data_IF_716757025642
#
_entry.id   IF_716757025642
#
_cell.length_a   1.000
_cell.length_b   1.000
_cell.length_c   1.000
_cell.angle_alpha   90.00
_cell.angle_beta   90.00
_cell.angle_gamma   90.00
#
_symmetry.space_group_name_H-M   'P 1'
#
loop_
_entity.id
_entity.type
_entity.pdbx_description
1 polymer ?
#
# COMPACT_ATOMS: atom_id res chain seq x y z
N UNK A 1 6.69 -0.81 -26.82
CA UNK A 1 5.16 -1.12 -27.54
C UNK A 1 5.01 -2.37 -27.08
N UNK A 2 3.45 -2.59 -27.74
CA UNK A 2 3.01 -4.11 -27.56
C UNK A 2 3.68 -5.33 -28.15
N UNK A 3 4.58 -4.91 -28.87
CA UNK A 3 5.53 -5.66 -29.72
C UNK A 3 6.91 -5.90 -29.13
N UNK A 4 7.35 -5.34 -27.67
CA UNK A 4 8.26 -5.03 -27.22
C UNK A 4 7.88 -5.80 -26.20
N UNK A 5 6.94 -6.24 -25.82
CA UNK A 5 6.37 -6.60 -24.39
C UNK A 5 6.25 -8.17 -24.72
N UNK A 6 5.17 -8.46 -25.70
CA UNK A 6 5.77 -9.89 -26.32
C UNK A 6 6.61 -10.71 -26.55
N UNK A 7 7.45 -10.27 -27.60
CA UNK A 7 8.77 -10.15 -27.37
C UNK A 7 9.58 -10.44 -26.03
N UNK A 8 9.62 -10.01 -25.46
CA UNK A 8 10.70 -9.58 -24.20
C UNK A 8 9.92 -10.83 -23.09
N UNK A 9 9.04 -11.66 -23.61
CA UNK A 9 8.08 -12.70 -22.41
C UNK A 9 7.97 -13.84 -23.17
N UNK A 10 8.56 -14.31 -24.56
CA UNK A 10 8.83 -15.02 -25.64
C UNK A 10 6.87 -15.72 -25.76
N UNK A 11 6.09 -14.32 -26.21
CA UNK A 11 5.17 -14.78 -27.04
C UNK A 11 4.59 -13.86 -28.16
N UNK A 12 3.45 -14.49 -28.82
CA UNK A 12 3.42 -13.83 -30.32
C UNK A 12 2.24 -12.94 -29.94
N UNK A 13 2.47 -11.86 -30.82
CA UNK A 13 0.96 -10.29 -30.73
C UNK A 13 -0.17 -11.12 -30.44
N UNK A 14 -0.49 -12.05 -31.30
CA UNK A 14 -2.08 -12.56 -31.36
C UNK A 14 -2.41 -13.49 -30.10
N UNK A 15 -0.90 -14.25 -29.52
CA UNK A 15 -1.65 -14.65 -28.27
C UNK A 15 -1.62 -13.10 -27.08
N UNK A 16 -0.84 -12.45 -27.17
CA UNK A 16 -0.82 -11.33 -26.53
C UNK A 16 -2.49 -10.24 -26.37
N UNK A 17 -3.11 -10.42 -27.83
CA UNK A 17 -4.41 -9.85 -28.18
C UNK A 17 -5.27 -10.57 -27.74
N UNK A 18 -5.08 -12.39 -27.26
CA UNK A 18 -6.30 -12.92 -26.98
C UNK A 18 -6.43 -13.03 -24.94
N UNK A 19 -5.23 -12.80 -24.72
CA UNK A 19 -5.26 -12.00 -22.82
C UNK A 19 -5.67 -10.59 -22.85
N UNK A 20 -5.22 -9.62 -23.34
CA UNK A 20 -4.65 -8.50 -22.83
C UNK A 20 -5.51 -7.26 -24.44
N UNK A 21 -6.18 -6.50 -23.98
CA UNK A 21 -6.48 -5.57 -25.67
C UNK A 21 -5.59 -4.70 -26.00
N UNK A 22 -5.25 -4.34 -24.73
CA UNK A 22 -4.01 -3.10 -25.06
C UNK A 22 -3.08 -3.23 -23.80
N UNK A 23 -2.06 -2.06 -23.88
CA UNK A 23 -0.66 -2.22 -22.77
C UNK A 23 -1.38 -1.99 -21.86
N UNK A 24 -2.57 -1.04 -21.34
CA UNK A 24 -3.14 -0.63 -19.98
C UNK A 24 -3.74 -1.49 -19.08
N UNK A 25 -4.23 -2.36 -20.00
CA UNK A 25 -5.09 -3.73 -19.40
C UNK A 25 -3.76 -4.70 -18.27
N UNK A 26 -2.76 -4.73 -19.60
CA UNK A 26 -1.31 -5.37 -18.87
C UNK A 26 -0.62 -4.74 -17.74
N UNK A 27 -0.65 -3.36 -17.52
CA UNK A 27 0.08 -2.51 -16.79
C UNK A 27 -1.35 -2.74 -15.21
N UNK A 28 -1.87 -2.79 -15.78
CA UNK A 28 -3.50 -3.10 -15.03
C UNK A 28 -3.54 -4.56 -13.94
N UNK A 29 -2.91 -5.47 -14.84
CA UNK A 29 -2.64 -6.34 -14.18
C UNK A 29 -1.56 -6.55 -13.02
N UNK A 30 -0.38 -5.83 -13.73
CA UNK A 30 0.57 -6.02 -13.07
C UNK A 30 0.68 -5.31 -11.69
N UNK A 31 -0.04 -4.03 -11.38
CA UNK A 31 -0.31 -3.44 -10.69
C UNK A 31 -0.82 -4.15 -9.61
N UNK A 32 -2.62 -5.34 -9.85
CA UNK A 32 -3.29 -6.12 -9.17
C UNK A 32 -2.57 -6.89 -8.72
N UNK A 33 -1.28 -7.61 -8.91
CA UNK A 33 -0.44 -8.54 -8.65
C UNK A 33 0.41 -7.52 -7.36
N UNK A 34 1.08 -6.56 -8.12
CA UNK A 34 2.14 -6.22 -7.09
C UNK A 34 1.03 -5.96 -5.71
N UNK A 35 -0.64 -5.41 -5.39
CA UNK A 35 -1.41 -5.01 -4.53
C UNK A 35 -1.58 -6.31 -3.97
N UNK A 36 -1.84 -6.93 -4.63
CA UNK A 36 -2.12 -9.02 -4.18
C UNK A 36 -0.95 -9.14 -3.15
N UNK A 37 0.10 -8.89 -3.62
CA UNK A 37 1.30 -9.27 -2.87
C UNK A 37 1.44 -8.23 -1.72
N UNK A 38 1.20 -6.86 -1.14
CA UNK A 38 1.26 -5.94 -0.48
C UNK A 38 -0.03 -6.53 0.94
N UNK A 39 -0.76 -6.68 0.23
CA UNK A 39 -2.03 -7.43 0.87
C UNK A 39 -1.63 -8.81 1.40
N UNK A 40 -0.96 -9.85 0.84
CA UNK A 40 -0.54 -11.14 1.77
C UNK A 40 0.46 -10.50 2.76
N UNK A 41 1.41 -9.54 2.61
CA UNK A 41 2.32 -8.99 3.48
C UNK A 41 1.35 -8.85 4.54
N UNK A 42 0.46 -7.90 4.41
CA UNK A 42 -0.47 -7.32 5.53
C UNK A 42 -1.20 -8.58 6.27
N UNK A 43 -1.32 -9.03 5.61
CA UNK A 43 -2.51 -10.51 5.66
C UNK A 43 -1.37 -11.20 7.07
N UNK A 44 -0.25 -11.49 6.71
CA UNK A 44 0.85 -12.26 7.39
C UNK A 44 1.64 -11.02 8.49
N UNK A 45 1.00 -10.17 8.35
CA UNK A 45 1.61 -9.49 9.85
C UNK A 45 0.28 -9.77 10.29
N UNK A 46 -0.67 -9.43 9.87
CA UNK A 46 -1.72 -9.47 11.18
C UNK A 46 -2.23 -10.58 11.50
N UNK A 47 -1.74 -11.89 11.07
CA UNK A 47 -1.66 -13.08 11.77
C UNK A 47 -1.06 -13.15 12.90
N UNK A 48 0.50 -13.05 12.84
CA UNK A 48 1.73 -12.86 13.68
C UNK A 48 1.54 -12.01 15.04
N UNK A 49 1.02 -10.81 14.79
CA UNK A 49 0.97 -9.30 15.53
C UNK A 49 0.65 -9.78 16.71
N UNK A 50 1.28 -9.25 17.78
CA UNK A 50 0.57 -9.10 18.71
C UNK A 50 -1.05 -7.92 18.88
N UNK A 51 -1.82 -9.02 19.30
CA UNK A 51 -2.89 -8.30 19.60
C UNK A 51 -3.51 -7.53 20.66
N UNK A 52 -3.72 -6.48 20.49
CA UNK A 52 -4.07 -5.28 21.14
C UNK A 52 -2.27 -4.64 21.56
N UNK A 53 -1.72 -4.72 20.99
CA UNK A 53 -0.06 -4.13 21.27
C UNK A 53 0.38 -3.14 20.27
N UNK A 54 -0.87 -1.91 20.22
CA UNK A 54 -1.21 -0.96 19.28
C UNK A 54 0.16 -0.03 19.43
N UNK A 55 0.93 -0.12 20.30
CA UNK A 55 2.73 0.81 20.37
C UNK A 55 3.20 0.13 19.36
N UNK A 56 3.80 -1.39 19.60
CA UNK A 56 4.32 -2.51 18.38
C UNK A 56 3.65 -2.10 16.90
N UNK A 57 2.13 -2.37 16.78
CA UNK A 57 0.91 -2.46 15.88
C UNK A 57 2.08 -1.11 14.71
N UNK A 58 2.03 0.38 15.81
CA UNK A 58 2.47 1.67 15.13
C UNK A 58 3.77 1.30 14.49
N UNK A 59 5.13 0.57 15.27
CA UNK A 59 6.07 0.87 14.44
C UNK A 59 6.30 -0.30 13.35
N UNK A 60 5.01 -1.63 13.85
CA UNK A 60 5.43 -2.36 12.11
C UNK A 60 4.93 -1.17 11.49
N UNK A 61 3.78 -0.83 11.06
CA UNK A 61 3.71 0.44 10.08
C UNK A 61 3.99 0.84 9.66
N UNK A 62 5.07 1.60 10.13
CA UNK A 62 5.64 2.46 9.75
C UNK A 62 7.31 1.34 8.77
N UNK A 63 7.24 0.68 9.29
CA UNK A 63 8.80 -0.57 8.91
C UNK A 63 7.94 -0.88 7.60
N UNK A 64 6.80 -1.71 7.80
CA UNK A 64 6.18 -1.87 6.63
C UNK A 64 5.61 -0.67 5.08
N UNK A 65 5.54 0.19 5.55
CA UNK A 65 5.26 1.28 4.85
C UNK A 65 6.73 2.32 4.04
N UNK A 66 8.11 2.12 4.96
CA UNK A 66 9.65 2.40 4.41
C UNK A 66 9.41 1.14 3.74
N UNK A 67 9.55 -0.28 3.80
CA UNK A 67 9.82 -1.33 3.30
C UNK A 67 8.99 -1.12 1.67
N UNK A 68 7.72 -0.80 1.51
CA UNK A 68 7.12 -0.59 0.17
C UNK A 68 7.84 0.44 -0.48
N UNK A 69 8.27 1.70 0.01
CA UNK A 69 9.07 3.04 -0.63
C UNK A 69 10.54 2.55 -0.90
N UNK A 70 10.98 2.07 -0.05
CA UNK A 70 12.84 1.53 -0.65
C UNK A 70 12.55 1.63 -2.03
N UNK A 71 13.71 1.48 -2.18
CA UNK A 71 14.57 1.91 -4.47
C UNK A 71 13.85 0.59 -4.59
N UNK A 72 13.72 -0.77 -4.37
CA UNK A 72 13.37 -1.65 -5.13
C UNK A 72 11.53 -2.19 -4.47
N UNK A 73 11.29 -1.56 -3.81
CA UNK A 73 9.96 -1.27 -3.16
C UNK A 73 8.17 -0.57 -4.37
N UNK A 74 7.75 -1.36 -3.99
CA UNK A 74 6.54 -1.13 -5.15
C UNK A 74 5.93 0.25 -5.34
N UNK A 75 6.74 1.58 -4.30
CA UNK A 75 5.91 2.54 -4.15
C UNK A 75 7.32 3.37 -4.27
N UNK A 76 8.43 2.71 -5.42
CA UNK A 76 9.85 3.18 -4.96
C UNK A 76 9.40 4.31 -6.31
N UNK A 77 10.62 5.69 -6.32
CA UNK A 77 10.69 6.86 -6.92
C UNK A 77 10.89 6.26 -8.72
N UNK A 78 11.54 4.94 -8.87
CA UNK A 78 11.76 4.85 -9.75
C UNK A 78 10.75 4.89 -10.90
N UNK A 79 9.23 4.46 -10.55
CA UNK A 79 8.17 4.00 -11.22
C UNK A 79 7.73 5.41 -12.20
N UNK A 80 8.19 6.68 -11.60
CA UNK A 80 7.98 8.60 -11.54
C UNK A 80 9.17 8.75 -12.33
N UNK A 81 9.87 8.72 -12.38
CA UNK A 81 11.42 9.16 -13.24
C UNK A 81 11.19 8.49 -14.58
N UNK A 82 10.57 6.99 -14.64
CA UNK A 82 10.69 6.57 -15.99
C UNK A 82 9.14 7.78 -16.88
N UNK A 83 9.10 8.44 -16.42
CA UNK A 83 7.73 8.86 -17.03
C UNK A 83 6.31 8.42 -17.40
N UNK A 84 6.36 7.22 -16.13
CA UNK A 84 5.31 6.54 -15.62
C UNK A 84 3.96 7.15 -14.27
N UNK A 85 4.35 8.71 -14.83
CA UNK A 85 3.50 9.04 -13.16
C UNK A 85 1.72 9.36 -13.09
N UNK A 86 1.26 9.09 -14.03
CA UNK A 86 -0.04 8.18 -14.22
C UNK A 86 -0.55 7.07 -14.06
N UNK A 87 0.37 6.03 -14.36
CA UNK A 87 0.41 4.76 -13.96
C UNK A 87 1.17 4.52 -12.08
N UNK A 88 1.74 5.70 -11.92
CA UNK A 88 2.09 5.63 -10.37
C UNK A 88 0.83 6.20 -9.47
N UNK A 89 0.08 7.10 -10.21
CA UNK A 89 -1.04 7.57 -9.43
C UNK A 89 -1.94 6.72 -9.17
N UNK A 90 -2.04 5.87 -10.24
CA UNK A 90 -3.34 5.13 -10.48
C UNK A 90 -3.26 3.72 -9.46
N UNK A 91 -1.65 3.35 -9.41
CA UNK A 91 -1.43 2.70 -8.36
C UNK A 91 -1.29 2.77 -6.96
N UNK A 92 -0.90 3.97 -6.76
CA UNK A 92 -1.13 4.56 -5.16
C UNK A 92 -2.61 4.70 -4.65
N UNK A 93 -3.65 5.14 -6.12
CA UNK A 93 -5.16 5.00 -5.49
C UNK A 93 -5.47 3.85 -5.33
N UNK A 94 -5.26 2.92 -5.87
CA UNK A 94 -6.10 1.87 -6.02
C UNK A 94 -5.28 0.67 -5.25
N UNK A 95 -3.59 0.74 -4.17
CA UNK A 95 -3.46 0.26 -3.18
C UNK A 95 -4.12 0.76 -2.17
N UNK A 96 -4.06 1.75 -2.00
CA UNK A 96 -4.80 2.60 -0.79
C UNK A 96 -6.03 2.00 -0.78
N UNK A 97 -6.83 2.01 -1.83
CA UNK A 97 -8.30 1.88 -1.67
C UNK A 97 -8.32 0.03 -1.24
N UNK A 98 -7.74 -0.87 -1.53
CA UNK A 98 -7.63 -2.02 -1.34
C UNK A 98 -6.53 -2.44 0.12
N UNK A 99 -6.04 -1.60 0.35
CA UNK A 99 -5.26 -1.74 1.45
C UNK A 99 -6.65 -0.95 2.65
N UNK A 100 -7.07 0.19 2.75
CA UNK A 100 -8.09 0.45 3.59
C UNK A 100 -9.13 -0.73 3.65
N UNK A 101 -9.83 -1.02 2.52
CA UNK A 101 -10.77 -2.21 2.46
C UNK A 101 -10.36 -3.22 3.63
N UNK A 102 -8.95 -3.59 3.12
CA UNK A 102 -8.24 -5.18 4.00
C UNK A 102 -8.34 -5.05 5.54
N UNK A 103 -7.78 -3.32 5.88
CA UNK A 103 -8.01 -3.07 7.50
C UNK A 103 -8.58 -3.03 7.90
N UNK A 104 -9.82 -2.26 7.08
CA UNK A 104 -11.21 -2.11 7.99
C UNK A 104 -11.86 -3.30 8.43
N UNK A 105 -12.31 -4.33 7.28
CA UNK A 105 -12.44 -5.67 7.24
C UNK A 105 -12.05 -6.36 8.11
N UNK A 106 -10.54 -6.57 8.99
CA UNK A 106 -9.76 -6.91 9.73
C UNK A 106 -9.42 -6.15 10.81
N UNK A 107 -8.21 -5.75 10.65
CA UNK A 107 -7.28 -5.48 11.68
C UNK A 107 -8.17 -3.97 12.50
N UNK A 108 -8.75 -3.43 12.34
CA UNK A 108 -9.78 -2.32 12.55
C UNK A 108 -10.66 -2.86 13.42
N UNK A 109 -11.86 -3.76 12.97
CA UNK A 109 -12.60 -4.23 13.40
C UNK A 109 -12.26 -5.19 14.70
N UNK A 110 -10.95 -5.63 15.03
CA UNK A 110 -10.84 -6.57 16.14
C UNK A 110 -10.24 -5.43 16.86
N UNK A 111 -10.03 -4.01 16.59
CA UNK A 111 -9.29 -3.14 17.36
C UNK A 111 -10.76 -2.64 18.21
N UNK A 112 -11.89 -2.17 17.42
CA UNK A 112 -12.95 -1.82 17.82
C UNK A 112 -13.33 -2.95 19.26
N UNK A 113 -13.57 -4.20 18.57
CA UNK A 113 -14.32 -5.32 19.62
C UNK A 113 -13.83 -5.17 21.07
N UNK A 114 -12.65 -5.05 20.60
CA UNK A 114 -11.46 -5.15 21.92
C UNK A 114 -11.58 -3.68 22.86
N UNK A 115 -11.67 -2.68 22.37
CA UNK A 115 -10.93 -1.16 22.97
C UNK A 115 -12.40 -0.40 22.94
N UNK A 116 -13.68 -0.77 21.92
CA UNK A 116 -14.65 -0.35 22.23
C UNK A 116 -14.65 1.00 21.73
N UNK A 117 -13.60 1.37 20.57
CA UNK A 117 -14.18 2.83 20.12
C UNK A 117 -13.98 2.80 18.75
N UNK A 118 -14.84 3.33 18.26
CA UNK A 118 -14.85 3.18 17.01
C UNK A 118 -14.16 4.69 16.32
N UNK A 119 -14.02 3.91 14.92
CA UNK A 119 -12.74 5.00 13.82
C UNK A 119 -13.51 5.52 13.27
N UNK A 120 -14.26 6.84 13.03
CA UNK A 120 -15.37 7.21 11.87
C UNK A 120 -14.76 7.31 11.00
N UNK A 121 -15.13 6.70 10.13
CA UNK A 121 -14.78 6.68 8.51
C UNK A 121 -13.79 5.76 8.18
N UNK A 122 -13.90 5.06 8.76
CA UNK A 122 -12.50 4.06 8.80
C UNK A 122 -12.07 3.79 7.07
N UNK A 123 -12.71 3.90 6.33
CA UNK A 123 -12.10 3.74 4.84
C UNK A 123 -11.51 4.94 4.24
N UNK A 124 -12.14 6.04 4.58
CA UNK A 124 -11.54 7.41 3.83
C UNK A 124 -10.40 7.78 4.85
N UNK A 125 -10.63 7.47 6.20
CA UNK A 125 -9.26 7.54 7.01
C UNK A 125 -8.29 7.04 6.67
N UNK A 126 -8.24 5.89 6.86
CA UNK A 126 -6.82 4.84 6.17
C UNK A 126 -6.64 5.20 4.88
N UNK A 127 -7.56 5.65 3.90
CA UNK A 127 -7.02 5.79 2.42
C UNK A 127 -6.21 7.29 2.46
N UNK A 128 -6.60 8.24 3.11
CA UNK A 128 -6.01 9.04 3.32
C UNK A 128 -4.37 8.83 4.18
N UNK A 129 -4.56 8.45 5.28
CA UNK A 129 -3.26 8.43 5.97
C UNK A 129 -2.22 7.44 4.93
N UNK A 130 -2.93 6.17 4.15
CA UNK A 130 -1.84 5.41 3.67
C UNK A 130 -1.31 6.56 2.64
N UNK A 131 -2.18 7.22 1.20
CA UNK A 131 -1.43 8.12 0.71
C UNK A 131 -0.39 9.03 1.19
N UNK A 132 -1.16 9.77 2.28
CA UNK A 132 -0.34 10.81 2.64
C UNK A 132 0.71 10.51 3.41
N UNK A 133 1.08 8.88 4.29
CA UNK A 133 2.29 8.32 4.39
C UNK A 133 3.67 7.52 3.47
N UNK A 134 3.22 7.52 2.47
CA UNK A 134 3.99 7.01 1.41
C UNK A 134 4.30 8.16 0.53
N UNK A 135 3.31 9.42 0.51
CA UNK A 135 4.34 10.35 -0.28
C UNK A 135 5.25 11.30 0.85
N UNK A 136 4.79 11.77 2.12
CA UNK A 136 5.56 11.84 2.87
C UNK A 136 7.19 11.21 2.84
N UNK A 137 6.97 9.99 3.42
CA UNK A 137 8.34 9.28 3.07
C UNK A 137 8.91 9.60 2.10
N UNK A 138 8.32 9.46 0.92
CA UNK A 138 8.92 9.35 -0.34
C UNK A 138 9.41 11.25 -0.52
N UNK A 139 8.99 12.09 -0.13
CA UNK A 139 9.40 13.14 -0.49
C UNK A 139 10.85 13.63 0.66
N UNK A 140 10.27 13.04 1.69
CA UNK A 140 11.28 13.13 3.25
C UNK A 140 12.11 11.76 3.73
N UNK A 141 12.87 11.17 2.81
CA UNK A 141 13.28 9.83 3.31
C UNK A 141 14.00 9.83 4.55
N UNK A 142 14.38 10.85 4.94
CA UNK A 142 15.26 10.73 5.99
C UNK A 142 14.45 11.29 7.53
N UNK A 143 13.05 11.50 7.42
CA UNK A 143 12.36 11.71 8.25
C UNK A 143 12.04 10.89 9.49
N UNK A 144 12.33 10.82 10.92
CA UNK A 144 12.51 10.21 11.63
C UNK A 144 11.04 9.12 11.78
N UNK A 145 11.28 8.12 11.91
CA UNK A 145 10.34 6.86 12.28
C UNK A 145 9.05 7.43 13.53
N UNK A 146 9.50 8.16 14.25
CA UNK A 146 8.75 8.91 15.58
C UNK A 146 8.36 9.54 14.81
N UNK A 147 8.28 10.96 13.94
CA UNK A 147 7.18 11.52 13.32
C UNK A 147 6.19 10.76 12.46
N UNK A 148 6.64 10.04 11.81
CA UNK A 148 5.74 9.29 11.05
C UNK A 148 5.00 8.27 11.95
N UNK A 149 5.41 7.70 12.93
CA UNK A 149 4.60 6.81 13.71
C UNK A 149 3.42 8.10 14.84
N UNK A 150 3.96 9.19 15.05
CA UNK A 150 2.97 10.20 15.94
C UNK A 150 2.17 10.35 15.27
N UNK A 151 2.44 11.07 13.40
CA UNK A 151 0.93 11.27 12.25
C UNK A 151 0.06 10.30 12.57
N UNK A 152 0.59 8.88 12.33
CA UNK A 152 -0.24 7.67 11.90
C UNK A 152 -1.30 7.71 13.48
N UNK A 153 -0.50 7.95 14.78
CA UNK A 153 -1.02 7.81 15.92
C UNK A 153 -2.13 8.64 16.50
N UNK A 154 -1.95 10.08 15.89
CA UNK A 154 -2.84 10.92 15.98
C UNK A 154 -3.99 11.07 14.51
N UNK A 155 -3.86 10.44 13.66
CA UNK A 155 -4.72 10.76 12.82
C UNK A 155 -5.83 9.24 13.19
N UNK A 156 -5.28 8.39 13.97
CA UNK A 156 -6.10 7.52 14.03
C UNK A 156 -6.61 7.48 15.53
N UNK A 157 -6.21 8.71 16.05
CA UNK A 157 -6.69 9.08 17.25
C UNK A 157 -6.35 8.22 18.92
N UNK A 158 -4.80 7.37 18.09
CA UNK A 158 -4.13 6.23 19.13
C UNK A 158 -3.34 7.26 20.07
N UNK A 159 -3.28 8.53 20.31
CA UNK A 159 -2.18 9.13 20.91
C UNK A 159 -2.24 8.44 22.38
N UNK A 160 -2.74 8.03 23.06
CA UNK A 160 -2.56 7.31 24.41
C UNK A 160 -1.86 6.17 24.31
N UNK A 161 -1.51 5.56 23.02
CA UNK A 161 -0.62 4.29 22.88
C UNK A 161 0.63 4.46 22.46
N UNK A 162 1.44 6.17 22.51
CA UNK A 162 2.67 6.47 22.14
C UNK A 162 3.52 6.01 22.99
#
# INVERSE_FOLDING_TARGET
>A
TISDIAERVGMTRSLFYHYFQDKDQVAGAVLDDVISEVIARLEEWNEHREAGNISKALDDVVRLTRSLIADEGPFSQRLIEDGNAALYLRFIDRAADRISEYLCGSTVREFEEKHGMPIRNEHETFYTLIVGLISLIRLHPDIDDDIVRQVAAQTLHLDEYL
#
